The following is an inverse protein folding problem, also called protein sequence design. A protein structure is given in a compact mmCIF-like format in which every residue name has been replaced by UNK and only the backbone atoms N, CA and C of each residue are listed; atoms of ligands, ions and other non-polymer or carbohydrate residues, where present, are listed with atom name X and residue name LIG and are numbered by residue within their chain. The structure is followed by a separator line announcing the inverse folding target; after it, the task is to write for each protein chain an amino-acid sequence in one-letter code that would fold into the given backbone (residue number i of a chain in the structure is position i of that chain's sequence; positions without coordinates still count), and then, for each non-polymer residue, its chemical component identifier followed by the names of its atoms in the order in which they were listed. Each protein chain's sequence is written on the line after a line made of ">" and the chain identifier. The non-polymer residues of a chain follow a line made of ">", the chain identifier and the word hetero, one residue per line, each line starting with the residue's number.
data_IF_194902711669
#
_entry.id   IF_194902711669
#
_cell.length_a   1.000
_cell.length_b   1.000
_cell.length_c   1.000
_cell.angle_alpha   90.00
_cell.angle_beta   90.00
_cell.angle_gamma   90.00
#
_symmetry.space_group_name_H-M   'P 1'
#
loop_
_entity.id
_entity.type
_entity.pdbx_description
1 polymer ?
#
# COMPACT_ATOMS: atom_id res chain seq x y z
N UNK A 1 -4.82 9.67 -10.47
CA UNK A 1 -5.64 9.67 -8.84
C UNK A 1 -5.23 7.90 -8.07
N UNK A 2 -5.70 7.84 -6.81
CA UNK A 2 -6.42 6.61 -6.42
C UNK A 2 -7.05 5.93 -6.52
N UNK A 3 -6.81 4.93 -7.35
CA UNK A 3 -7.30 3.50 -8.04
C UNK A 3 -8.27 2.91 -6.98
N UNK A 4 -7.19 1.98 -5.71
CA UNK A 4 -7.90 1.68 -4.90
C UNK A 4 -6.63 1.65 -3.78
N UNK A 5 -7.59 1.35 -2.67
CA UNK A 5 -6.99 1.56 -1.15
C UNK A 5 -7.74 0.43 -0.71
N UNK A 6 -6.78 -0.96 -0.04
CA UNK A 6 -7.14 -1.99 0.34
C UNK A 6 -7.62 -1.87 1.77
N UNK A 7 -8.77 -2.34 2.23
CA UNK A 7 -9.60 -2.00 3.52
C UNK A 7 -9.01 -2.88 4.42
N UNK A 8 -8.15 -3.41 4.48
CA UNK A 8 -7.09 -4.80 5.24
C UNK A 8 -5.83 -4.91 4.82
N UNK A 9 -4.90 -5.35 5.77
CA UNK A 9 -3.35 -6.20 5.93
C UNK A 9 -3.89 -7.65 5.92
N UNK A 10 -3.23 -8.16 4.74
CA UNK A 10 -3.45 -9.23 5.04
C UNK A 10 -3.11 -10.27 5.87
N UNK A 11 -2.67 -9.79 6.70
CA UNK A 11 -3.15 -10.66 8.65
C UNK A 11 -4.18 -10.64 8.97
N UNK A 12 -5.39 -9.61 8.39
CA UNK A 12 -7.12 -10.02 8.76
C UNK A 12 -7.94 -10.87 7.74
N UNK A 13 -6.94 -11.47 6.62
CA UNK A 13 -7.84 -12.05 5.75
C UNK A 13 -6.42 -12.95 5.67
N UNK A 14 -6.06 -13.77 6.98
CA UNK A 14 -5.24 -14.78 7.15
C UNK A 14 -6.40 -15.78 7.55
N UNK A 15 -6.03 -17.18 7.42
CA UNK A 15 -6.82 -18.13 7.71
C UNK A 15 -6.36 -18.55 9.57
N UNK A 16 -5.26 -18.03 9.21
CA UNK A 16 -4.59 -17.86 10.69
C UNK A 16 -4.06 -16.81 11.51
N UNK A 17 -4.98 -15.76 11.60
CA UNK A 17 -4.41 -14.29 12.25
C UNK A 17 -3.32 -14.95 13.39
N UNK A 18 -2.32 -13.28 13.62
CA UNK A 18 -1.51 -13.95 14.88
C UNK A 18 -2.05 -14.26 15.98
N UNK A 19 -2.29 -15.25 16.40
CA UNK A 19 -3.04 -15.01 18.02
C UNK A 19 -1.37 -14.38 19.08
N UNK A 20 -1.44 -13.83 19.44
CA UNK A 20 -0.15 -13.52 20.23
C UNK A 20 -0.53 -14.18 21.59
N UNK A 21 -0.58 -15.04 21.65
CA UNK A 21 -0.63 -15.47 23.28
C UNK A 21 0.59 -15.80 24.16
N UNK A 22 1.24 -14.74 24.56
CA UNK A 22 1.74 -14.79 25.78
C UNK A 22 2.57 -13.39 26.20
N UNK A 23 1.93 -12.22 26.29
CA UNK A 23 2.69 -10.78 27.06
C UNK A 23 3.92 -10.50 26.42
N UNK A 24 4.31 -10.80 24.91
CA UNK A 24 5.17 -9.60 24.61
C UNK A 24 4.66 -9.10 23.61
N UNK A 25 4.28 -7.89 23.17
CA UNK A 25 3.59 -6.95 22.67
C UNK A 25 5.38 -6.72 21.11
N UNK A 26 5.18 -7.48 20.26
CA UNK A 26 5.62 -7.37 18.89
C UNK A 26 4.92 -6.25 18.20
N UNK A 27 5.53 -5.47 17.80
CA UNK A 27 4.71 -4.36 16.57
C UNK A 27 4.94 -4.71 15.74
N UNK A 28 3.71 -5.72 14.99
CA UNK A 28 3.85 -6.09 13.69
C UNK A 28 3.61 -4.74 13.12
N UNK A 29 4.18 -4.45 12.05
CA UNK A 29 3.72 -3.28 10.64
C UNK A 29 2.53 -3.94 10.17
N UNK A 30 1.34 -3.07 9.70
CA UNK A 30 0.48 -4.07 8.73
C UNK A 30 0.79 -2.79 7.77
N UNK A 31 1.19 -3.52 6.23
CA UNK A 31 1.30 -3.22 5.09
C UNK A 31 -0.22 -2.45 4.63
N UNK A 32 -0.63 -1.67 4.07
CA UNK A 32 -1.77 -1.32 3.31
C UNK A 32 -1.94 -1.06 1.97
N UNK A 33 -1.33 -1.85 0.77
CA UNK A 33 -1.16 -1.45 -0.49
C UNK A 33 -1.83 -0.47 -0.95
N UNK A 34 -1.78 0.39 -1.90
CA UNK A 34 -2.04 1.19 -2.61
C UNK A 34 -1.98 1.31 -4.31
N UNK A 35 -3.13 1.93 -4.71
CA UNK A 35 -2.70 1.51 -6.47
C UNK A 35 -2.92 2.88 -7.11
N UNK A 36 -1.78 3.63 -7.48
CA UNK A 36 -2.16 5.27 -8.03
C UNK A 36 -1.81 5.42 -9.45
N UNK A 37 -2.68 5.40 -9.84
CA UNK A 37 -2.97 5.84 -11.30
C UNK A 37 -2.51 6.97 -12.22
N UNK A 38 -2.22 7.22 -13.04
CA UNK A 38 -1.54 8.35 -13.19
C UNK A 38 -2.45 8.94 -14.91
N UNK A 39 -3.52 9.87 -14.64
CA UNK A 39 -4.20 9.84 -15.86
C UNK A 39 -4.12 10.86 -16.82
N UNK A 40 -2.96 11.94 -16.57
CA UNK A 40 -2.79 12.71 -17.49
C UNK A 40 -1.00 13.36 -17.02
N UNK A 41 -0.67 14.38 -18.18
CA UNK A 41 0.64 14.72 -17.97
C UNK A 41 1.66 14.26 -18.26
N UNK A 42 1.59 12.61 -18.36
CA UNK A 42 2.52 11.77 -18.94
C UNK A 42 2.78 12.02 -20.24
N UNK A 43 4.15 12.39 -20.60
CA UNK A 43 4.23 12.47 -22.43
C UNK A 43 4.49 11.22 -22.99
N UNK A 44 3.72 10.88 -23.90
CA UNK A 44 3.52 9.58 -24.38
C UNK A 44 5.11 8.94 -25.43
N UNK A 45 5.94 9.85 -25.67
CA UNK A 45 7.11 9.57 -25.86
C UNK A 45 8.03 9.55 -25.09
N UNK A 46 8.05 10.03 -23.67
CA UNK A 46 8.70 9.61 -22.82
C UNK A 46 8.34 8.87 -21.50
N UNK A 47 8.09 7.95 -21.25
CA UNK A 47 7.60 6.54 -20.21
C UNK A 47 8.35 6.96 -19.50
N UNK A 48 7.98 6.83 -18.09
CA UNK A 48 8.32 6.64 -17.05
C UNK A 48 9.26 5.41 -16.63
N UNK A 49 10.95 5.72 -16.59
CA UNK A 49 11.73 4.38 -15.91
C UNK A 49 11.30 3.32 -15.44
N UNK A 50 11.24 2.07 -15.54
CA UNK A 50 10.93 0.95 -14.41
C UNK A 50 11.29 1.37 -12.70
N UNK A 51 11.61 1.22 -11.66
CA UNK A 51 12.57 1.62 -10.59
C UNK A 51 12.61 2.83 -10.10
N UNK A 52 11.80 4.09 -10.87
CA UNK A 52 11.90 4.83 -10.49
C UNK A 52 11.38 5.18 -8.53
N UNK A 53 12.35 6.00 -7.79
CA UNK A 53 11.37 6.32 -6.18
C UNK A 53 10.75 7.65 -6.27
N UNK A 54 9.80 7.71 -5.65
CA UNK A 54 9.04 8.92 -5.37
C UNK A 54 8.50 9.01 -3.90
N UNK A 55 8.39 9.82 -3.40
CA UNK A 55 7.66 10.06 -2.01
C UNK A 55 5.73 10.53 -2.21
N UNK A 56 4.90 9.95 -2.70
CA UNK A 56 3.69 10.12 -2.69
C UNK A 56 2.62 10.65 -1.59
N UNK A 57 2.00 11.90 -1.47
CA UNK A 57 1.26 12.57 -0.14
C UNK A 57 -0.54 11.92 -0.25
N UNK A 58 -1.18 11.23 -0.18
CA UNK A 58 -2.14 10.91 -0.04
C UNK A 58 -3.06 11.31 1.25
N UNK A 59 -3.95 12.46 0.74
CA UNK A 59 -5.32 12.64 2.42
C UNK A 59 -6.35 11.63 1.81
N UNK A 60 -6.40 11.26 3.86
CA UNK A 60 -7.10 10.01 3.99
C UNK A 60 -8.20 11.37 4.61
N UNK A 61 -9.51 10.70 4.27
CA UNK A 61 -10.89 11.12 4.74
C UNK A 61 -11.39 10.29 6.14
#
# INVERSE_FOLDING_TARGET
>A
HIDSIQQGSGSRFSAFPAENATGNFVKIVQRVPVKIVIDKGLDPNKPLPLGLSVDPKVPVE
#
